data_IF_801010325307
#
_entry.id   IF_801010325307
#
_cell.length_a   1.000
_cell.length_b   1.000
_cell.length_c   1.000
_cell.angle_alpha   90.00
_cell.angle_beta   90.00
_cell.angle_gamma   90.00
#
_symmetry.space_group_name_H-M   'P 1'
#
loop_
_entity.id
_entity.type
_entity.pdbx_description
1 polymer ?
#
# COMPACT_ATOMS: atom_id res chain seq x y z
N UNK A 1 20.67 -71.61 25.33
CA UNK A 1 19.34 -70.45 24.97
C UNK A 1 18.74 -70.37 23.82
N UNK A 2 17.25 -70.56 24.78
CA UNK A 2 16.06 -70.78 23.98
C UNK A 2 15.27 -69.82 24.24
N UNK A 3 14.90 -68.32 24.25
CA UNK A 3 13.70 -67.53 24.56
C UNK A 3 14.39 -66.21 23.57
N UNK A 4 13.83 -66.16 22.73
CA UNK A 4 13.98 -64.84 21.81
C UNK A 4 13.00 -64.74 20.42
N UNK A 5 13.20 -66.02 20.01
CA UNK A 5 13.21 -66.06 18.36
C UNK A 5 10.91 -65.71 18.03
N UNK A 6 10.59 -65.79 19.72
CA UNK A 6 9.12 -65.91 19.60
C UNK A 6 8.33 -64.56 19.56
N UNK A 7 8.76 -63.50 20.12
CA UNK A 7 8.35 -62.34 20.36
C UNK A 7 8.34 -61.51 18.76
N UNK A 8 9.03 -61.45 17.78
CA UNK A 8 9.24 -60.85 16.81
C UNK A 8 8.25 -60.83 15.58
N UNK A 9 7.67 -61.81 15.96
CA UNK A 9 5.97 -61.72 15.32
C UNK A 9 4.65 -61.07 15.15
N UNK A 10 4.79 -60.09 16.16
CA UNK A 10 3.60 -59.17 16.06
C UNK A 10 3.81 -57.83 16.48
N UNK A 11 4.75 -57.54 15.01
CA UNK A 11 4.53 -55.97 14.43
C UNK A 11 4.52 -55.95 12.76
N UNK A 12 3.50 -56.48 12.73
CA UNK A 12 2.74 -56.72 11.16
C UNK A 12 1.69 -55.39 11.42
N UNK A 13 1.96 -54.02 11.05
CA UNK A 13 1.39 -53.07 10.76
C UNK A 13 0.02 -53.88 10.22
N UNK A 14 -1.22 -53.51 10.93
CA UNK A 14 -2.72 -53.70 10.42
C UNK A 14 -2.81 -52.68 9.72
N UNK A 15 -2.43 -52.92 8.28
CA UNK A 15 -2.82 -51.16 7.47
C UNK A 15 -4.29 -51.82 6.49
N UNK A 16 -5.13 -51.53 7.82
CA UNK A 16 -6.80 -50.84 7.56
C UNK A 16 -6.47 -49.99 6.38
N UNK A 17 -6.51 -50.41 5.05
CA UNK A 17 -7.53 -49.25 4.24
C UNK A 17 -8.78 -49.44 4.56
N UNK A 18 -9.01 -48.42 5.58
CA UNK A 18 -9.89 -47.49 5.45
C UNK A 18 -10.01 -46.54 4.38
N UNK A 19 -11.03 -47.12 3.38
CA UNK A 19 -11.22 -46.66 1.97
C UNK A 19 -12.18 -45.29 2.72
N UNK A 20 -11.42 -44.50 3.08
CA UNK A 20 -11.70 -42.77 3.38
C UNK A 20 -11.31 -42.34 1.95
N UNK A 21 -12.07 -42.18 0.73
CA UNK A 21 -12.10 -41.78 -0.28
C UNK A 21 -12.09 -40.38 0.06
N UNK A 22 -11.08 -39.86 -0.11
CA UNK A 22 -10.88 -37.86 0.04
C UNK A 22 -10.95 -37.22 -0.93
N UNK A 23 -12.60 -36.36 0.53
CA UNK A 23 -13.31 -35.32 -1.02
C UNK A 23 -12.89 -34.92 -1.36
N UNK A 24 -12.77 -34.53 -2.93
CA UNK A 24 -11.85 -33.26 -3.84
C UNK A 24 -12.53 -31.96 -3.89
N UNK A 25 -12.55 -31.54 -3.04
CA UNK A 25 -12.71 -29.76 -3.00
C UNK A 25 -12.09 -29.30 -4.41
N UNK A 26 -13.74 -28.58 -5.46
CA UNK A 26 -13.99 -28.30 -6.49
C UNK A 26 -14.35 -27.05 -6.69
N UNK A 27 -13.56 -25.62 -7.04
CA UNK A 27 -14.57 -24.46 -7.22
C UNK A 27 -14.64 -24.49 -8.65
N UNK A 28 -16.30 -23.32 -8.84
CA UNK A 28 -16.46 -23.92 -10.28
C UNK A 28 -17.37 -21.80 -10.04
N UNK A 29 -17.09 -21.42 -11.62
CA UNK A 29 -17.43 -20.04 -11.70
C UNK A 29 -18.90 -20.38 -11.73
N UNK A 30 -20.14 -19.31 -10.88
CA UNK A 30 -21.52 -18.88 -11.59
C UNK A 30 -21.40 -18.98 -13.30
N UNK A 31 -22.39 -19.91 -13.76
CA UNK A 31 -22.86 -20.17 -15.55
C UNK A 31 -21.65 -20.77 -16.05
N UNK A 32 -20.61 -21.10 -15.80
CA UNK A 32 -19.55 -21.92 -15.67
C UNK A 32 -19.49 -23.63 -16.14
N UNK A 33 -19.08 -24.44 -16.29
CA UNK A 33 -19.20 -26.31 -16.55
C UNK A 33 -18.09 -26.24 -16.12
N UNK A 34 -18.59 -28.04 -14.96
CA UNK A 34 -17.63 -28.53 -14.39
C UNK A 34 -18.09 -29.95 -15.09
N UNK A 35 -15.81 -30.31 -14.95
CA UNK A 35 -15.97 -32.00 -15.35
C UNK A 35 -15.33 -33.14 -14.12
N UNK A 36 -16.29 -33.50 -13.51
CA UNK A 36 -15.73 -34.83 -12.65
C UNK A 36 -15.37 -35.96 -12.96
N UNK A 37 -13.99 -35.96 -12.84
CA UNK A 37 -13.51 -37.43 -13.40
C UNK A 37 -13.19 -38.46 -12.34
N UNK A 38 -13.15 -39.97 -12.77
CA UNK A 38 -12.64 -40.94 -12.36
C UNK A 38 -11.23 -41.16 -13.01
N UNK A 39 -10.54 -41.01 -11.26
CA UNK A 39 -8.65 -40.69 -11.63
C UNK A 39 -8.58 -42.36 -11.56
N UNK A 40 -9.18 -43.48 -11.23
CA UNK A 40 -8.63 -44.84 -11.16
C UNK A 40 -8.79 -45.27 -12.49
N UNK A 41 -7.91 -45.56 -12.87
CA UNK A 41 -7.38 -46.34 -14.18
C UNK A 41 -7.98 -47.83 -14.60
N UNK A 42 -8.14 -48.42 -13.65
CA UNK A 42 -9.13 -49.60 -13.92
C UNK A 42 -9.88 -49.88 -12.38
N UNK A 43 -11.11 -49.52 -12.87
CA UNK A 43 -12.30 -50.12 -11.93
C UNK A 43 -12.75 -51.17 -12.13
N UNK A 44 -12.76 -51.91 -11.08
CA UNK A 44 -13.10 -53.73 -11.01
C UNK A 44 -14.53 -54.09 -11.41
N UNK A 45 -14.99 -54.87 -11.97
CA UNK A 45 -15.72 -55.43 -12.51
C UNK A 45 -17.08 -54.47 -11.35
N UNK A 46 -17.75 -53.99 -12.82
CA UNK A 46 -19.52 -53.72 -12.16
C UNK A 46 -20.43 -53.97 -12.88
N UNK A 47 -21.77 -54.05 -12.77
CA UNK A 47 -22.87 -54.14 -13.09
C UNK A 47 -23.62 -52.76 -13.79
N UNK A 48 -23.47 -51.72 -12.81
CA UNK A 48 -23.97 -50.64 -12.73
C UNK A 48 -22.93 -49.36 -11.82
N UNK A 49 -22.57 -48.49 -13.26
CA UNK A 49 -22.42 -47.47 -12.33
C UNK A 49 -23.15 -46.00 -12.39
N UNK A 50 -23.01 -45.61 -11.28
CA UNK A 50 -24.22 -44.08 -11.24
C UNK A 50 -23.24 -43.02 -10.31
N UNK A 51 -23.83 -41.53 -10.91
CA UNK A 51 -23.42 -40.14 -10.42
C UNK A 51 -24.59 -40.13 -9.52
N UNK A 52 -24.53 -39.38 -8.48
CA UNK A 52 -25.72 -39.33 -7.14
C UNK A 52 -25.04 -37.81 -7.17
N UNK A 53 -25.73 -36.67 -6.44
CA UNK A 53 -25.87 -35.83 -5.71
C UNK A 53 -26.52 -35.46 -4.01
N UNK A 54 -26.32 -34.37 -3.29
CA UNK A 54 -27.17 -34.44 -2.28
C UNK A 54 -28.75 -34.48 -2.66
N UNK A 55 -29.17 -33.52 -3.02
CA UNK A 55 -30.24 -33.55 -3.80
C UNK A 55 -30.84 -34.53 -4.75
N UNK A 56 -30.20 -35.36 -5.40
CA UNK A 56 -30.89 -36.22 -6.16
C UNK A 56 -29.91 -37.58 -6.29
N UNK A 57 -30.93 -38.65 -5.85
CA UNK A 57 -30.30 -40.29 -5.49
C UNK A 57 -29.88 -40.85 -7.08
N UNK A 58 -30.26 -39.99 -8.28
CA UNK A 58 -29.26 -40.35 -8.96
C UNK A 58 -29.40 -39.07 -10.42
N UNK A 59 -27.85 -38.99 -10.86
CA UNK A 59 -27.69 -37.64 -12.03
C UNK A 59 -27.67 -38.55 -13.34
N UNK A 60 -27.15 -39.43 -13.32
CA UNK A 60 -26.57 -40.74 -14.63
C UNK A 60 -26.42 -41.71 -14.14
N UNK A 61 -27.24 -42.84 -14.32
CA UNK A 61 -26.92 -44.72 -14.68
C UNK A 61 -26.49 -45.14 -16.28
N UNK A 62 -25.26 -45.49 -15.77
CA UNK A 62 -24.73 -46.55 -17.06
C UNK A 62 -24.53 -48.20 -16.51
N UNK A 63 -25.52 -48.65 -17.32
CA UNK A 63 -25.25 -50.22 -17.35
C UNK A 63 -24.43 -51.01 -17.99
N UNK A 64 -23.16 -51.38 -17.37
CA UNK A 64 -22.16 -52.03 -17.61
C UNK A 64 -22.56 -53.10 -19.41
N UNK A 65 -22.95 -54.34 -18.98
CA UNK A 65 -23.52 -55.20 -19.69
C UNK A 65 -24.11 -54.41 -20.77
N UNK A 66 -25.15 -53.92 -20.81
CA UNK A 66 -25.99 -52.93 -22.02
C UNK A 66 -25.17 -52.02 -22.51
N UNK A 67 -24.33 -51.72 -22.19
CA UNK A 67 -23.81 -50.03 -22.28
C UNK A 67 -24.60 -49.20 -22.41
N UNK A 68 -25.63 -48.95 -21.41
CA UNK A 68 -26.82 -48.37 -21.34
C UNK A 68 -26.65 -47.27 -20.59
N UNK A 69 -26.59 -45.88 -21.21
CA UNK A 69 -26.81 -44.62 -20.56
C UNK A 69 -28.42 -44.07 -19.87
N UNK A 70 -28.83 -43.77 -18.99
CA UNK A 70 -30.03 -43.62 -18.20
C UNK A 70 -29.49 -42.13 -17.30
N UNK A 71 -30.14 -40.82 -17.95
CA UNK A 71 -29.72 -39.71 -17.54
C UNK A 71 -31.11 -39.15 -16.42
N UNK A 72 -31.19 -38.90 -15.74
CA UNK A 72 -32.38 -38.43 -15.23
C UNK A 72 -33.06 -36.88 -15.42
N UNK A 73 -34.52 -37.12 -15.68
CA UNK A 73 -34.57 -36.17 -16.99
C UNK A 73 -34.66 -34.55 -16.45
N UNK A 74 -34.76 -34.30 -14.63
CA UNK A 74 -34.09 -32.79 -14.69
C UNK A 74 -32.93 -32.66 -14.90
N UNK A 75 -31.96 -33.29 -14.91
CA UNK A 75 -30.48 -33.28 -15.57
C UNK A 75 -30.12 -33.38 -17.14
N UNK A 76 -31.28 -33.42 -18.23
CA UNK A 76 -31.42 -33.73 -19.53
C UNK A 76 -30.46 -32.72 -20.43
N UNK A 77 -30.52 -32.03 -20.39
CA UNK A 77 -30.50 -30.96 -20.83
C UNK A 77 -28.83 -30.04 -20.14
N UNK A 78 -28.70 -30.76 -18.74
CA UNK A 78 -27.51 -29.99 -18.23
C UNK A 78 -26.05 -31.01 -17.76
N UNK A 79 -26.09 -31.64 -18.35
CA UNK A 79 -25.17 -33.21 -18.29
C UNK A 79 -25.00 -33.69 -19.53
N UNK A 80 -23.03 -33.66 -19.77
CA UNK A 80 -22.73 -34.76 -20.69
C UNK A 80 -22.28 -36.35 -19.65
N UNK A 81 -22.44 -37.62 -20.18
CA UNK A 81 -21.53 -38.51 -19.86
C UNK A 81 -20.85 -38.99 -20.76
N UNK A 82 -19.49 -39.10 -20.40
CA UNK A 82 -18.55 -39.79 -21.50
C UNK A 82 -18.47 -41.53 -21.09
N UNK A 83 -18.90 -41.80 -21.38
CA UNK A 83 -18.96 -43.85 -21.56
C UNK A 83 -17.96 -44.97 -21.64
N UNK A 84 -16.41 -43.77 -21.81
CA UNK A 84 -15.39 -44.71 -21.99
C UNK A 84 -14.46 -44.23 -20.64
N UNK A 85 -14.72 -42.81 -20.17
CA UNK A 85 -14.16 -42.63 -18.73
C UNK A 85 -15.00 -42.64 -17.92
N UNK A 86 -16.42 -42.75 -17.77
CA UNK A 86 -17.37 -42.38 -16.77
C UNK A 86 -17.68 -41.13 -16.00
N UNK A 87 -16.75 -39.67 -16.58
CA UNK A 87 -16.75 -38.77 -16.30
C UNK A 87 -18.11 -37.89 -16.17
N UNK A 88 -18.48 -37.00 -15.61
CA UNK A 88 -19.39 -36.42 -15.46
C UNK A 88 -19.46 -34.90 -15.92
N UNK A 89 -19.93 -34.20 -17.06
CA UNK A 89 -20.05 -32.66 -16.76
C UNK A 89 -21.11 -32.27 -16.65
N UNK A 90 -21.45 -31.49 -16.06
CA UNK A 90 -22.01 -30.90 -15.25
C UNK A 90 -22.22 -29.62 -16.14
N UNK A 91 -23.02 -28.93 -16.57
CA UNK A 91 -23.24 -27.28 -17.46
C UNK A 91 -23.99 -25.96 -16.66
N UNK A 92 -23.62 -25.04 -17.32
CA UNK A 92 -24.16 -23.75 -16.51
C UNK A 92 -24.37 -23.92 -15.31
N UNK A 93 -23.43 -23.88 -14.24
CA UNK A 93 -23.40 -24.42 -13.18
C UNK A 93 -23.95 -23.39 -12.47
N UNK A 94 -25.28 -23.17 -11.27
CA UNK A 94 -25.74 -21.98 -10.42
C UNK A 94 -25.10 -22.72 -8.77
N UNK A 95 -25.06 -21.34 -7.68
CA UNK A 95 -25.17 -21.52 -6.52
C UNK A 95 -25.78 -22.41 -5.75
N UNK A 96 -26.84 -23.00 -6.27
CA UNK A 96 -27.88 -24.14 -5.81
C UNK A 96 -27.46 -25.41 -6.05
N UNK A 97 -26.78 -24.99 -7.39
CA UNK A 97 -26.33 -26.69 -7.28
C UNK A 97 -24.67 -27.21 -6.56
N UNK A 98 -24.42 -26.38 -5.99
CA UNK A 98 -23.16 -26.73 -5.15
C UNK A 98 -23.41 -28.00 -4.21
N UNK A 99 -22.79 -29.06 -3.50
CA UNK A 99 -22.43 -29.42 -2.31
C UNK A 99 -21.92 -31.00 -3.16
N UNK A 100 -22.08 -32.24 -2.37
CA UNK A 100 -21.07 -33.45 -2.46
C UNK A 100 -21.81 -34.24 -3.43
N UNK A 101 -21.08 -34.17 -4.93
CA UNK A 101 -21.24 -35.36 -5.69
C UNK A 101 -20.35 -36.56 -5.56
N UNK A 102 -20.68 -37.37 -5.55
CA UNK A 102 -20.48 -39.15 -5.59
C UNK A 102 -20.80 -40.17 -6.81
N UNK A 103 -19.61 -40.52 -7.11
CA UNK A 103 -19.52 -41.99 -8.39
C UNK A 103 -19.15 -42.89 -7.66
N UNK A 104 -20.34 -44.18 -7.96
CA UNK A 104 -20.10 -45.40 -7.43
C UNK A 104 -20.39 -46.43 -8.07
N UNK A 105 -20.03 -47.11 -8.39
CA UNK A 105 -20.11 -48.91 -8.52
C UNK A 105 -21.00 -49.56 -7.66
N UNK A 106 -21.66 -50.33 -8.74
CA UNK A 106 -22.62 -51.71 -7.97
C UNK A 106 -22.47 -53.03 -8.60
N UNK A 107 -21.53 -53.87 -7.95
CA UNK A 107 -21.31 -55.65 -8.63
C UNK A 107 -21.77 -56.39 -7.29
N UNK A 108 -20.78 -57.23 -7.49
CA UNK A 108 -20.64 -57.96 -5.98
C UNK A 108 -20.82 -57.15 -4.31
N UNK A 109 -20.71 -55.74 -4.52
CA UNK A 109 -20.86 -54.74 -3.66
C UNK A 109 -20.80 -53.60 -4.43
N UNK A 110 -21.63 -52.79 -3.46
CA UNK A 110 -21.28 -51.00 -3.48
C UNK A 110 -20.47 -50.57 -3.11
N UNK A 111 -19.65 -49.74 -4.28
CA UNK A 111 -18.41 -49.29 -3.84
C UNK A 111 -18.58 -47.41 -4.25
N UNK A 112 -18.33 -46.38 -3.32
CA UNK A 112 -17.85 -45.58 -3.68
C UNK A 112 -16.52 -45.16 -3.99
N UNK A 113 -16.56 -44.60 -5.56
CA UNK A 113 -15.37 -44.76 -6.39
C UNK A 113 -14.29 -43.34 -6.05
N UNK A 114 -15.43 -42.03 -6.42
CA UNK A 114 -14.44 -40.82 -6.14
C UNK A 114 -15.61 -39.87 -5.43
N UNK A 115 -15.70 -38.74 -4.50
CA UNK A 115 -16.33 -37.87 -3.93
C UNK A 115 -15.67 -36.50 -4.20
N UNK A 116 -16.36 -35.69 -5.00
CA UNK A 116 -16.14 -34.43 -4.95
C UNK A 116 -17.18 -32.94 -4.35
N UNK A 117 -16.51 -32.40 -3.81
CA UNK A 117 -17.39 -31.18 -3.35
C UNK A 117 -17.39 -30.14 -4.11
N UNK A 118 -17.90 -29.76 -4.91
CA UNK A 118 -18.17 -28.78 -5.73
C UNK A 118 -18.74 -27.42 -4.90
N UNK A 119 -18.16 -26.27 -5.26
CA UNK A 119 -18.39 -24.78 -4.79
C UNK A 119 -18.77 -23.89 -5.61
N UNK A 120 -20.02 -23.64 -6.48
CA UNK A 120 -20.15 -22.75 -7.22
C UNK A 120 -20.07 -20.96 -6.05
N UNK A 121 -19.24 -20.45 -7.21
CA UNK A 121 -19.16 -18.87 -6.33
C UNK A 121 -18.91 -18.00 -7.70
N UNK A 122 -19.53 -16.53 -7.20
CA UNK A 122 -19.37 -15.65 -8.12
C UNK A 122 -18.13 -15.43 -9.08
N UNK A 123 -17.99 -14.69 -9.84
CA UNK A 123 -16.70 -13.46 -10.24
C UNK A 123 -16.61 -12.60 -9.40
N UNK A 124 -15.04 -12.03 -8.76
CA UNK A 124 -15.04 -11.13 -7.85
C UNK A 124 -15.30 -9.88 -9.07
N UNK A 125 -15.76 -8.79 -7.92
CA UNK A 125 -15.92 -7.56 -8.61
C UNK A 125 -14.27 -6.72 -8.13
N UNK A 126 -14.19 -5.51 -8.77
CA UNK A 126 -13.08 -4.74 -8.83
C UNK A 126 -12.77 -4.45 -7.27
N UNK A 127 -11.58 -4.33 -7.20
CA UNK A 127 -11.04 -4.05 -5.51
C UNK A 127 -11.23 -2.23 -6.31
N UNK A 128 -11.74 -1.41 -4.83
CA UNK A 128 -12.47 0.22 -4.78
C UNK A 128 -10.71 0.70 -4.23
N UNK A 129 -10.13 0.99 -4.65
CA UNK A 129 -8.96 1.78 -4.26
C UNK A 129 -8.73 3.38 -4.26
N UNK A 130 -9.10 3.87 -2.59
CA UNK A 130 -9.15 4.89 -2.71
C UNK A 130 -7.83 5.63 -1.87
N UNK A 131 -7.99 7.35 -2.45
CA UNK A 131 -7.09 7.88 -1.71
C UNK A 131 -7.51 8.50 -0.76
N UNK A 132 -7.16 8.46 0.45
CA UNK A 132 -7.39 9.13 1.75
C UNK A 132 -7.07 10.15 2.15
N UNK A 133 -5.84 10.93 2.23
CA UNK A 133 -5.21 11.93 2.36
C UNK A 133 -3.94 11.56 1.42
N UNK A 134 -2.81 13.41 1.03
CA UNK A 134 -2.07 13.48 0.29
C UNK A 134 -1.16 14.33 0.93
N UNK A 135 0.04 14.37 1.48
CA UNK A 135 1.06 15.34 2.22
C UNK A 135 2.26 15.16 1.70
N UNK A 136 2.52 16.76 1.06
CA UNK A 136 3.98 16.91 0.57
C UNK A 136 4.47 17.64 1.91
N UNK A 137 5.57 17.80 2.32
CA UNK A 137 7.01 18.27 2.21
C UNK A 137 8.02 18.71 1.93
N UNK A 138 8.45 19.43 0.95
CA UNK A 138 9.47 19.83 -0.13
C UNK A 138 9.40 18.63 -0.74
N UNK A 139 10.52 17.68 -1.55
CA UNK A 139 10.46 16.74 -2.00
C UNK A 139 9.61 15.48 -1.91
N UNK A 140 8.94 15.85 -0.40
CA UNK A 140 8.53 14.41 0.05
C UNK A 140 7.32 14.08 0.07
N UNK A 141 6.50 13.10 -1.09
CA UNK A 141 4.82 13.37 -1.46
C UNK A 141 4.90 11.53 -0.22
N UNK A 142 3.92 11.82 0.67
CA UNK A 142 3.15 10.52 1.62
C UNK A 142 1.84 10.54 0.82
N UNK A 143 1.15 9.26 0.48
CA UNK A 143 -0.13 8.95 0.28
C UNK A 143 -0.74 8.52 0.83
N UNK A 144 -1.43 8.34 1.39
CA UNK A 144 -1.89 7.45 2.38
C UNK A 144 -3.40 6.96 1.49
N UNK A 145 -4.57 5.48 1.60
CA UNK A 145 -4.70 4.93 0.75
C UNK A 145 -5.69 3.74 1.64
N UNK A 146 -6.88 3.41 0.83
CA UNK A 146 -7.36 2.62 1.78
C UNK A 146 -7.99 1.59 0.50
N UNK A 147 -7.57 0.29 0.43
CA UNK A 147 -8.06 -0.64 -0.74
C UNK A 147 -9.57 -1.32 0.13
N UNK A 148 -10.27 -1.54 -0.61
CA UNK A 148 -11.54 -2.26 -0.13
C UNK A 148 -12.23 -3.24 -0.79
N UNK A 149 -12.63 -4.50 -0.90
CA UNK A 149 -12.96 -5.49 -1.95
C UNK A 149 -14.16 -6.29 -1.19
N UNK A 150 -15.49 -6.75 -1.15
CA UNK A 150 -16.01 -7.82 -0.19
C UNK A 150 -15.92 -6.57 1.30
N UNK A 151 -15.87 -7.71 2.10
CA UNK A 151 -15.39 -7.15 3.43
C UNK A 151 -14.02 -7.44 3.61
N UNK A 152 -12.97 -7.24 2.73
CA UNK A 152 -11.87 -6.61 3.25
C UNK A 152 -11.10 -5.47 3.06
N UNK A 153 -10.49 -5.40 3.66
CA UNK A 153 -9.81 -3.76 3.61
C UNK A 153 -8.53 -3.87 4.19
N UNK A 154 -7.62 -2.81 3.70
CA UNK A 154 -6.19 -2.81 3.66
C UNK A 154 -6.08 -0.59 3.78
N UNK A 155 -5.44 -0.48 4.31
CA UNK A 155 -5.36 1.12 4.94
C UNK A 155 -3.88 0.87 5.43
N UNK A 156 -3.23 1.51 4.62
CA UNK A 156 -1.99 2.18 3.77
C UNK A 156 -1.44 2.92 3.54
N UNK A 157 0.20 3.25 3.48
CA UNK A 157 0.84 4.36 3.47
C UNK A 157 1.31 4.62 1.95
N UNK A 158 1.71 5.28 1.14
CA UNK A 158 3.02 5.12 0.17
C UNK A 158 3.96 6.49 0.59
N UNK A 159 5.29 6.01 0.64
CA UNK A 159 6.22 7.00 1.07
C UNK A 159 7.89 6.55 0.43
N UNK A 160 8.49 7.40 0.26
CA UNK A 160 9.66 7.45 -0.44
C UNK A 160 9.81 6.24 -1.43
N UNK A 161 8.88 6.41 -2.48
CA UNK A 161 8.69 6.03 -3.58
C UNK A 161 8.24 3.79 -3.53
N UNK A 162 8.00 3.40 -1.78
CA UNK A 162 7.18 2.32 -1.95
C UNK A 162 6.34 2.45 -0.66
N UNK A 163 5.80 1.10 -0.73
CA UNK A 163 4.58 0.82 0.66
C UNK A 163 5.29 -0.74 0.83
N UNK A 164 4.57 -1.01 2.10
CA UNK A 164 4.54 -2.11 2.83
C UNK A 164 3.60 -2.82 1.82
N UNK A 165 3.92 -4.33 1.28
CA UNK A 165 2.98 -5.26 0.51
C UNK A 165 2.19 -5.50 1.62
N UNK A 166 0.77 -5.87 2.04
CA UNK A 166 -0.09 -6.50 2.49
C UNK A 166 -0.95 -7.63 2.17
N UNK A 167 -1.27 -8.25 2.47
CA UNK A 167 -2.48 -9.54 2.59
C UNK A 167 -3.04 -9.92 3.28
N UNK A 168 -4.36 -9.35 3.35
CA UNK A 168 -5.51 -10.07 4.16
C UNK A 168 -6.23 -11.12 3.69
N UNK A 169 -7.32 -12.54 4.16
CA UNK A 169 -7.94 -13.13 3.44
C UNK A 169 -8.87 -13.32 4.38
N UNK A 170 -10.24 -13.73 3.46
CA UNK A 170 -11.31 -14.35 4.70
C UNK A 170 -11.70 -15.04 3.73
N UNK A 171 -12.10 -16.33 4.25
CA UNK A 171 -12.90 -17.55 3.75
C UNK A 171 -12.25 -17.45 2.60
N UNK A 172 -12.60 -17.71 1.43
CA UNK A 172 -12.02 -17.82 0.11
C UNK A 172 -11.60 -16.53 -0.68
N UNK A 173 -11.94 -15.24 -0.20
CA UNK A 173 -11.35 -14.30 -0.58
C UNK A 173 -10.31 -13.54 -0.09
N UNK A 174 -9.37 -13.26 -0.83
CA UNK A 174 -8.00 -12.23 -0.65
C UNK A 174 -7.71 -11.27 -1.17
N UNK A 175 -7.57 -10.17 -0.69
CA UNK A 175 -7.37 -9.08 -0.90
C UNK A 175 -5.35 -8.70 -0.53
N UNK A 176 -4.98 -8.46 -1.84
CA UNK A 176 -3.43 -8.35 -1.80
C UNK A 176 -3.20 -6.46 -2.64
N UNK A 177 -1.90 -5.96 -1.80
CA UNK A 177 -1.63 -4.74 -1.96
C UNK A 177 -0.16 -4.47 -2.39
N UNK A 178 0.07 -4.40 -3.76
CA UNK A 178 1.60 -4.34 -3.67
C UNK A 178 1.70 -2.40 -4.31
N UNK A 179 3.04 -2.19 -3.75
CA UNK A 179 3.45 -0.85 -4.63
C UNK A 179 4.59 -0.98 -5.40
N UNK A 180 5.01 0.01 -6.23
CA UNK A 180 5.84 0.08 -7.20
C UNK A 180 6.20 1.37 -7.60
N UNK A 181 7.34 1.91 -8.15
CA UNK A 181 8.09 3.35 -7.99
C UNK A 181 6.79 3.90 -9.13
N UNK A 182 6.31 4.94 -8.16
CA UNK A 182 4.83 5.55 -8.99
C UNK A 182 3.80 4.92 -9.18
N UNK A 183 3.78 3.88 -9.06
CA UNK A 183 2.20 3.22 -8.89
C UNK A 183 1.81 2.20 -7.70
N UNK A 184 0.81 2.27 -7.44
CA UNK A 184 0.14 1.08 -6.05
C UNK A 184 -0.73 0.39 -7.31
N UNK A 185 -1.29 -1.12 -6.94
CA UNK A 185 -1.79 -2.17 -7.40
C UNK A 185 -2.46 -2.76 -6.02
N UNK A 186 -3.48 -2.45 -5.92
CA UNK A 186 -4.59 -3.23 -4.97
C UNK A 186 -4.88 -4.95 -6.14
N UNK A 187 -5.12 -5.61 -5.65
CA UNK A 187 -6.04 -7.07 -6.13
C UNK A 187 -6.72 -7.79 -5.19
N UNK A 188 -7.99 -8.03 -5.75
CA UNK A 188 -9.12 -9.07 -5.11
C UNK A 188 -9.43 -10.22 -5.83
N UNK A 189 -9.03 -11.35 -5.29
CA UNK A 189 -8.75 -12.94 -5.48
C UNK A 189 -10.18 -13.96 -5.78
N UNK A 190 -10.79 -14.78 -5.79
CA UNK A 190 -11.11 -15.70 -5.33
C UNK A 190 -10.58 -16.88 -5.87
N UNK A 191 -11.09 -18.29 -5.79
CA UNK A 191 -10.55 -19.47 -5.92
C UNK A 191 -10.94 -19.39 -7.76
N UNK A 192 -11.68 -18.80 -8.29
CA UNK A 192 -12.10 -18.92 -9.82
C UNK A 192 -11.67 -17.84 -10.27
N UNK A 193 -11.70 -16.46 -9.98
CA UNK A 193 -11.55 -14.95 -10.45
C UNK A 193 -10.81 -14.20 -10.12
N UNK A 194 -9.86 -13.17 -10.43
CA UNK A 194 -9.58 -12.26 -9.74
C UNK A 194 -9.63 -10.49 -10.45
N UNK A 195 -9.55 -9.81 -9.65
CA UNK A 195 -9.48 -8.13 -10.48
C UNK A 195 -8.86 -7.60 -9.62
N UNK A 196 -8.04 -6.20 -10.54
CA UNK A 196 -7.46 -5.34 -9.54
C UNK A 196 -7.30 -4.29 -10.28
N UNK A 197 -7.61 -3.17 -8.86
CA UNK A 197 -6.88 -1.37 -9.81
C UNK A 197 -5.84 -0.82 -9.64
N UNK A 198 -5.78 -0.09 -10.27
CA UNK A 198 -4.02 0.56 -9.88
C UNK A 198 -4.70 2.01 -10.10
N UNK A 199 -3.42 2.38 -9.04
CA UNK A 199 -3.56 4.07 -9.08
C UNK A 199 -2.37 4.75 -8.71
N UNK A 200 -1.72 6.01 -10.14
CA UNK A 200 -1.41 5.99 -10.35
C UNK A 200 -0.29 7.15 -9.55
N UNK A 201 0.57 7.42 -8.59
CA UNK A 201 1.22 8.03 -7.72
C UNK A 201 1.77 8.94 -8.37
N UNK A 202 2.63 9.25 -9.51
CA UNK A 202 3.15 9.84 -9.77
C UNK A 202 2.85 11.08 -10.31
N UNK A 203 1.29 10.72 -10.92
CA UNK A 203 0.27 11.96 -11.70
C UNK A 203 -0.28 12.66 -10.32
N UNK A 204 -0.05 11.99 -9.28
CA UNK A 204 -1.26 12.50 -8.33
C UNK A 204 -0.17 13.15 -7.30
N UNK A 205 1.26 13.08 -7.17
CA UNK A 205 2.25 13.57 -6.68
C UNK A 205 2.45 15.07 -7.75
N UNK A 206 2.83 14.92 -8.42
CA UNK A 206 2.91 15.67 -9.60
C UNK A 206 2.03 16.85 -10.10
N UNK A 207 1.08 16.99 -9.66
CA UNK A 207 -0.32 17.67 -10.60
C UNK A 207 -0.28 19.01 -9.16
N UNK A 208 0.56 18.98 -7.99
CA UNK A 208 0.44 20.25 -6.95
C UNK A 208 1.72 20.80 -7.57
N UNK A 209 2.66 20.58 -8.14
CA UNK A 209 4.33 21.32 -8.75
C UNK A 209 3.45 22.94 -9.18
N UNK A 210 2.58 22.73 -9.33
CA UNK A 210 1.76 24.00 -10.66
C UNK A 210 0.78 25.17 -9.73
N UNK A 211 0.53 24.61 -8.28
CA UNK A 211 -0.09 25.27 -7.54
C UNK A 211 0.32 25.92 -6.47
N UNK A 212 1.43 25.26 -5.81
CA UNK A 212 2.45 26.12 -4.32
C UNK A 212 2.79 26.82 -5.55
N UNK A 213 3.54 26.61 -6.84
CA UNK A 213 4.22 27.60 -7.51
C UNK A 213 3.53 28.90 -8.06
N UNK A 214 2.18 28.67 -8.41
CA UNK A 214 1.33 30.05 -8.13
C UNK A 214 1.16 31.01 -7.07
N UNK A 215 1.02 30.26 -5.97
CA UNK A 215 0.52 31.22 -4.35
C UNK A 215 2.03 31.70 -4.20
N UNK A 216 3.07 30.88 -4.63
CA UNK A 216 3.93 32.18 -3.68
C UNK A 216 5.07 32.72 -4.48
N UNK A 217 4.21 33.80 -5.46
CA UNK A 217 4.77 34.44 -6.73
C UNK A 217 3.83 35.49 -6.91
N UNK A 218 2.72 36.05 -5.72
CA UNK A 218 2.16 37.40 -5.20
C UNK A 218 2.43 37.81 -3.88
N UNK A 219 3.70 37.51 -3.12
CA UNK A 219 3.79 37.75 -2.16
C UNK A 219 4.95 38.78 -1.74
N UNK A 220 5.59 39.43 -2.68
CA UNK A 220 7.02 40.13 -2.28
C UNK A 220 7.52 40.68 -3.26
N UNK A 221 7.15 42.16 -3.62
CA UNK A 221 7.59 42.87 -4.67
C UNK A 221 7.13 44.13 -5.04
N UNK A 222 6.75 45.33 -3.44
CA UNK A 222 6.48 46.82 -3.54
C UNK A 222 7.27 47.33 -2.65
N UNK A 223 8.19 46.60 -2.14
CA UNK A 223 9.06 48.07 -0.66
C UNK A 223 11.02 47.87 -1.91
N UNK A 224 11.45 47.46 -3.03
CA UNK A 224 12.52 47.98 -3.59
C UNK A 224 12.15 49.35 -4.25
N UNK A 225 11.08 49.83 -4.84
CA UNK A 225 10.88 51.27 -5.48
C UNK A 225 11.34 52.23 -4.49
N UNK A 226 10.77 52.07 -3.05
CA UNK A 226 10.70 52.98 -2.27
C UNK A 226 12.37 52.95 -2.00
N UNK A 227 12.85 52.07 -1.65
CA UNK A 227 14.18 52.17 -0.87
C UNK A 227 15.18 52.43 -2.52
N UNK A 228 14.81 52.51 -3.64
CA UNK A 228 15.51 53.06 -4.17
C UNK A 228 15.95 54.33 -4.53
N UNK A 229 14.59 54.63 -4.53
CA UNK A 229 14.08 56.38 -4.50
C UNK A 229 14.87 57.21 -3.22
N UNK A 230 14.89 56.53 -2.72
CA UNK A 230 15.38 57.45 -0.83
C UNK A 230 16.83 57.46 -1.43
N UNK A 231 17.72 56.38 -1.83
CA UNK A 231 18.77 55.88 -2.59
C UNK A 231 19.26 57.36 -3.52
N UNK A 232 18.14 57.51 -4.46
CA UNK A 232 18.41 58.32 -5.27
C UNK A 232 18.52 59.87 -4.77
N UNK A 233 17.45 59.89 -4.33
CA UNK A 233 17.30 61.44 -3.17
C UNK A 233 18.24 61.89 -2.52
N UNK A 234 19.13 61.39 -1.55
CA UNK A 234 19.82 60.72 -0.93
C UNK A 234 21.03 61.68 -1.44
N UNK A 235 21.74 60.71 -2.49
CA UNK A 235 22.29 61.00 -3.84
C UNK A 235 22.98 62.19 -4.52
N UNK A 236 21.59 63.03 -4.67
CA UNK A 236 21.29 64.17 -5.33
C UNK A 236 21.60 65.56 -4.98
N UNK A 237 21.09 64.70 -3.12
CA UNK A 237 21.52 66.23 -1.81
C UNK A 237 23.08 65.99 -1.63
N UNK A 238 23.39 65.35 -1.91
CA UNK A 238 25.33 64.79 -1.87
C UNK A 238 25.83 66.19 -3.09
N UNK A 239 25.35 65.64 -4.00
CA UNK A 239 25.65 65.97 -5.54
C UNK A 239 25.76 68.07 -5.33
N UNK A 240 24.44 68.25 -4.75
CA UNK A 240 23.68 69.55 -4.70
C UNK A 240 25.06 70.34 -3.05
N UNK A 241 24.84 69.63 -2.89
CA UNK A 241 25.66 70.15 -1.44
C UNK A 241 27.10 70.60 -1.83
N UNK A 242 27.77 69.73 -2.90
CA UNK A 242 29.46 69.34 -3.32
C UNK A 242 29.27 71.01 -4.07
N UNK A 243 28.02 70.63 -4.94
CA UNK A 243 28.11 72.11 -5.84
C UNK A 243 28.21 73.34 -5.13
N UNK A 244 27.49 73.74 -4.50
CA UNK A 244 27.50 74.87 -3.48
C UNK A 244 28.18 74.87 -2.61
N UNK A 245 29.14 73.86 -1.81
CA UNK A 245 30.20 73.83 -1.24
C UNK A 245 31.57 74.07 -2.23
N UNK A 246 31.64 74.00 -3.84
CA UNK A 246 32.89 74.27 -4.64
C UNK A 246 31.82 75.48 -5.72
N UNK A 247 31.24 75.97 -5.65
CA UNK A 247 30.72 77.60 -5.79
C UNK A 247 31.15 78.94 -4.91
N UNK A 248 30.58 78.31 -3.16
CA UNK A 248 30.85 78.72 -2.48
C UNK A 248 33.02 79.22 -2.20
N UNK A 249 33.34 78.10 -2.79
CA UNK A 249 34.91 78.32 -2.63
C UNK A 249 35.01 78.87 -3.93
N UNK A 250 34.54 78.98 -4.98
CA UNK A 250 35.23 79.60 -6.39
C UNK A 250 34.90 81.48 -5.87
N UNK A 251 33.84 81.45 -5.11
CA UNK A 251 33.41 82.77 -5.05
C UNK A 251 34.15 83.68 -4.16
N UNK A 252 34.77 82.59 -3.10
CA UNK A 252 35.78 83.01 -2.10
C UNK A 252 37.59 83.29 -2.89
N UNK A 253 37.11 82.82 -4.04
CA UNK A 253 38.69 83.31 -4.61
C UNK A 253 38.96 84.50 -5.36
N UNK A 254 37.43 84.78 -5.31
CA UNK A 254 37.47 85.91 -6.66
C UNK A 254 37.27 87.55 -5.38
N UNK A 255 37.34 87.98 -4.54
CA UNK A 255 37.57 89.04 -3.90
C UNK A 255 38.49 88.87 -2.69
N UNK A 256 39.44 89.56 -2.24
CA UNK A 256 39.73 90.62 -1.54
C UNK A 256 40.78 90.81 -1.67
N UNK A 257 41.31 92.02 -1.84
CA UNK A 257 42.72 92.54 -1.59
C UNK A 257 42.78 93.52 -1.07
N UNK A 258 43.78 94.53 0.12
CA UNK A 258 43.97 95.46 0.52
C UNK A 258 42.97 96.93 0.41
N UNK A 259 43.32 97.63 1.47
CA UNK A 259 43.52 97.61 3.04
C UNK A 259 42.73 98.49 3.92
N UNK A 260 43.06 98.96 5.21
CA UNK A 260 43.59 98.31 6.27
C UNK A 260 42.71 98.76 7.38
N UNK A 261 42.81 98.56 8.72
CA UNK A 261 42.41 99.50 10.15
C UNK A 261 42.30 98.40 11.44
N UNK A 262 43.44 99.19 12.26
CA UNK A 262 43.81 97.99 13.64
C UNK A 262 42.87 98.56 14.60
N UNK A 263 42.71 97.96 15.44
CA UNK A 263 42.54 98.30 17.06
C UNK A 263 42.60 96.54 17.70
N UNK A 264 43.25 96.82 19.13
CA UNK A 264 42.97 95.24 19.65
C UNK A 264 43.09 96.37 21.43
N UNK A 265 42.43 95.41 22.33
CA UNK A 265 42.61 93.73 23.03
C UNK A 265 41.53 93.25 23.14
N UNK A 266 41.41 91.98 23.84
CA UNK A 266 42.10 91.22 24.27
C UNK A 266 42.27 89.69 24.16
N UNK A 267 43.16 88.81 24.51
CA UNK A 267 43.17 87.64 25.24
C UNK A 267 42.52 86.88 26.32
N UNK A 268 42.00 85.52 26.42
CA UNK A 268 42.08 85.11 27.79
C UNK A 268 42.20 83.36 27.27
N UNK A 269 42.84 82.99 28.18
CA UNK A 269 43.38 81.20 27.64
C UNK A 269 42.24 80.24 28.14
N UNK A 270 42.67 78.88 27.55
CA UNK A 270 41.94 77.56 28.03
C UNK A 270 42.84 77.00 29.32
N UNK A 271 41.83 76.52 30.44
CA UNK A 271 42.47 75.77 31.50
C UNK A 271 41.83 73.82 31.35
N UNK A 272 42.36 73.01 31.33
CA UNK A 272 41.45 71.37 31.35
C UNK A 272 41.54 71.16 33.01
N UNK A 273 41.02 70.43 33.26
CA UNK A 273 40.65 70.09 34.51
C UNK A 273 40.99 67.89 34.29
N UNK A 274 41.99 67.33 34.63
CA UNK A 274 41.98 65.90 34.80
C UNK A 274 41.70 65.43 36.24
N UNK A 275 41.21 63.91 36.35
CA UNK A 275 41.53 63.20 38.04
C UNK A 275 39.62 63.04 38.16
N UNK A 276 39.79 61.97 38.22
CA UNK A 276 40.83 60.77 38.63
C UNK A 276 39.76 59.10 38.86
N UNK A 277 40.26 57.74 38.88
CA UNK A 277 40.34 56.64 38.37
C UNK A 277 39.33 55.98 39.24
N UNK A 278 38.83 55.00 38.26
CA UNK A 278 38.05 53.20 39.16
C UNK A 278 37.30 52.89 38.64
N UNK A 279 36.81 51.92 38.00
CA UNK A 279 37.62 50.92 37.87
C UNK A 279 38.29 50.11 37.10
N UNK A 280 38.49 48.39 37.03
CA UNK A 280 38.76 47.42 35.83
C UNK A 280 38.67 46.65 35.74
N UNK A 281 38.21 45.24 35.00
CA UNK A 281 38.70 43.81 35.46
C UNK A 281 38.75 42.85 36.50
N UNK A 282 38.66 41.82 36.63
CA UNK A 282 38.35 40.85 35.92
C UNK A 282 38.10 39.44 36.90
N UNK A 283 36.95 38.20 36.06
CA UNK A 283 37.31 36.85 36.47
C UNK A 283 36.91 36.04 35.45
N UNK A 284 36.93 35.12 35.01
CA UNK A 284 36.61 33.94 34.22
C UNK A 284 36.60 32.70 33.88
N UNK A 285 35.29 32.15 33.24
CA UNK A 285 35.21 30.71 33.63
C UNK A 285 34.98 29.57 34.47
N UNK A 286 34.54 28.12 33.78
CA UNK A 286 33.70 27.33 32.73
C UNK A 286 32.60 26.68 33.30
N UNK A 287 31.67 26.94 32.20
CA UNK A 287 31.09 25.40 31.43
C UNK A 287 30.48 24.21 32.49
N UNK A 288 29.26 23.51 32.15
CA UNK A 288 28.35 22.45 32.62
C UNK A 288 28.04 21.78 31.88
N UNK A 289 28.30 20.74 31.19
CA UNK A 289 27.70 19.76 31.38
C UNK A 289 26.40 19.29 30.60
N UNK A 290 26.25 18.45 29.46
CA UNK A 290 25.44 17.37 28.78
C UNK A 290 24.56 16.40 29.30
N UNK A 291 23.41 16.38 29.10
CA UNK A 291 22.41 14.85 29.41
C UNK A 291 21.98 14.46 27.95
N UNK A 292 22.51 12.94 27.93
CA UNK A 292 21.35 12.14 26.71
C UNK A 292 21.05 10.73 27.52
N UNK A 293 19.53 10.95 27.53
CA UNK A 293 18.94 9.37 27.65
C UNK A 293 19.45 8.29 28.07
N UNK A 294 18.71 7.54 29.29
CA UNK A 294 18.13 6.30 28.76
C UNK A 294 17.15 5.82 30.20
N UNK A 295 16.05 5.62 29.95
CA UNK A 295 15.42 4.18 29.91
C UNK A 295 15.20 3.26 31.53
N UNK A 296 14.00 2.96 31.33
CA UNK A 296 12.92 1.89 32.27
C UNK A 296 13.98 1.22 33.45
N UNK A 297 13.53 0.98 34.32
CA UNK A 297 12.68 -0.16 34.83
C UNK A 297 11.77 0.29 35.93
N UNK A 298 11.18 -0.45 36.30
CA UNK A 298 9.99 -0.52 38.12
C UNK A 298 10.28 -1.56 38.32
N UNK A 299 10.05 -1.43 39.90
CA UNK A 299 10.27 -2.48 40.84
C UNK A 299 8.64 -3.32 41.07
N UNK A 300 8.89 -3.98 41.78
CA UNK A 300 7.34 -4.60 42.43
C UNK A 300 6.67 -4.55 43.42
N UNK A 301 5.64 -5.09 44.05
CA UNK A 301 4.94 -5.26 45.63
C UNK A 301 4.12 -4.10 45.99
N UNK A 302 2.80 -5.13 46.60
CA UNK A 302 2.28 -5.86 46.85
C UNK A 302 0.85 -6.53 46.38
#
# INVERSE_FOLDING_TARGET
>A
MSLNYLLLLLLFPLTFKTGFSAEISVFVQTGDSVQLDIQTQELSAFDLLSWSNEKSKSIVRYTSETKRVNLHSSYKDRVDFNDKTFSLTLKNMQKTDSGLYTAKTIGESENNIVKYRVSVIDAVEAPVLTVNSKWLSGNFCTVNFTCRAHELMIDSSYQNNSCSPEKVTSQINTLILDCYEGFIICNHSNPVSWKKERINITQLCDDNKKNDSKNDQTGSSLLWPVVASVAVAVIILIIICLSVFLYCRRKKGAQDEVVEGNTVYAQIEAQEMQKLNSDGHIYDTPDRVEAQTQKETGDNLP
#
